data_IF_472890455813
#
_entry.id   IF_472890455813
#
_cell.length_a   1.000
_cell.length_b   1.000
_cell.length_c   1.000
_cell.angle_alpha   90.00
_cell.angle_beta   90.00
_cell.angle_gamma   90.00
#
_symmetry.space_group_name_H-M   'P 1'
#
loop_
_entity.id
_entity.type
_entity.pdbx_description
1 polymer ?
#
# COMPACT_ATOMS: atom_id res chain seq x y z
N UNK A 1 -33.21 -19.18 -15.85
CA UNK A 1 -32.71 -17.59 -16.15
C UNK A 1 -31.52 -17.75 -16.98
N UNK A 2 -30.83 -17.07 -17.72
CA UNK A 2 -29.39 -17.06 -18.61
C UNK A 2 -28.52 -15.56 -17.44
N UNK A 3 -27.72 -16.37 -16.07
CA UNK A 3 -26.52 -15.44 -15.73
C UNK A 3 -26.24 -14.26 -17.24
N UNK A 4 -26.45 -12.93 -16.52
CA UNK A 4 -26.15 -11.83 -17.76
C UNK A 4 -24.35 -12.18 -17.90
N UNK A 5 -24.15 -12.07 -19.26
CA UNK A 5 -22.42 -12.36 -19.71
C UNK A 5 -21.79 -11.08 -19.15
N UNK A 6 -20.74 -11.01 -18.03
CA UNK A 6 -19.70 -10.83 -17.21
C UNK A 6 -19.25 -10.23 -18.66
N UNK A 7 -19.28 -8.92 -18.45
CA UNK A 7 -18.62 -7.91 -19.53
C UNK A 7 -16.79 -8.00 -19.20
N UNK A 8 -15.82 -8.10 -20.35
CA UNK A 8 -14.51 -8.56 -19.73
C UNK A 8 -14.06 -7.43 -19.05
N UNK A 9 -13.58 -7.38 -17.89
CA UNK A 9 -12.86 -6.36 -17.16
C UNK A 9 -11.92 -5.11 -18.14
N UNK A 10 -12.08 -4.33 -17.90
CA UNK A 10 -11.00 -3.16 -18.82
C UNK A 10 -10.46 -2.66 -17.67
N UNK A 11 -9.08 -2.99 -17.62
CA UNK A 11 -7.78 -2.51 -16.92
C UNK A 11 -6.92 -1.10 -17.69
N UNK A 12 -7.31 0.00 -17.28
CA UNK A 12 -6.60 1.34 -17.38
C UNK A 12 -5.30 1.62 -16.70
N UNK A 13 -4.31 1.40 -16.98
CA UNK A 13 -3.17 2.03 -16.10
C UNK A 13 -3.22 3.58 -16.04
N UNK A 14 -3.35 3.81 -14.34
CA UNK A 14 -3.12 5.47 -14.24
C UNK A 14 -1.69 5.72 -13.73
N UNK A 15 -0.52 5.34 -13.98
CA UNK A 15 0.96 5.58 -13.81
C UNK A 15 1.85 4.70 -14.40
N UNK A 16 3.12 4.74 -14.49
CA UNK A 16 4.37 4.05 -15.01
C UNK A 16 4.65 3.01 -14.34
N UNK A 17 4.33 3.74 -12.75
CA UNK A 17 4.77 3.10 -11.83
C UNK A 17 3.89 1.99 -10.68
N UNK A 18 2.92 2.54 -10.88
CA UNK A 18 2.09 1.68 -9.99
C UNK A 18 0.51 1.76 -10.35
N UNK A 19 -0.85 1.27 -9.84
CA UNK A 19 -1.92 1.53 -10.00
C UNK A 19 -2.46 1.54 -11.04
N UNK A 20 -3.85 0.62 -11.22
CA UNK A 20 -5.03 0.44 -12.53
C UNK A 20 -6.55 1.15 -11.67
N UNK A 21 -7.08 1.05 -12.49
CA UNK A 21 -8.33 1.09 -12.98
C UNK A 21 -9.42 0.36 -13.54
N UNK A 22 -10.29 -0.61 -12.75
CA UNK A 22 -10.70 -1.94 -13.86
C UNK A 22 -12.32 -1.58 -13.25
N UNK A 23 -12.91 -1.60 -14.50
CA UNK A 23 -14.28 -1.34 -14.44
C UNK A 23 -14.58 -2.99 -15.21
N UNK A 24 -16.04 -2.86 -15.32
CA UNK A 24 -16.52 -4.18 -16.05
C UNK A 24 -17.24 -5.75 -14.80
N UNK A 25 -16.20 -5.34 -13.28
CA UNK A 25 -16.32 -5.79 -12.81
C UNK A 25 -17.45 -5.73 -11.56
N UNK A 26 -18.04 -6.64 -10.91
CA UNK A 26 -18.79 -6.47 -9.80
C UNK A 26 -18.63 -7.30 -8.45
N UNK A 27 -17.82 -6.47 -7.72
CA UNK A 27 -16.94 -6.90 -6.29
C UNK A 27 -18.23 -7.31 -5.36
N UNK A 28 -19.53 -6.70 -5.18
CA UNK A 28 -20.46 -7.32 -4.96
C UNK A 28 -20.97 -8.83 -4.29
N UNK A 29 -20.32 -9.58 -5.87
CA UNK A 29 -20.99 -10.66 -6.16
C UNK A 29 -19.26 -11.34 -6.44
N UNK A 30 -18.65 -11.77 -5.35
CA UNK A 30 -17.09 -11.83 -5.74
C UNK A 30 -17.17 -13.74 -5.44
N UNK A 31 -16.70 -14.60 -7.06
CA UNK A 31 -16.86 -15.52 -6.79
C UNK A 31 -15.36 -16.01 -6.26
N UNK A 32 -14.91 -17.34 -6.74
CA UNK A 32 -13.21 -17.55 -6.25
C UNK A 32 -12.55 -17.46 -7.53
N UNK A 33 -13.19 -17.17 -8.81
CA UNK A 33 -12.20 -17.23 -10.05
C UNK A 33 -12.21 -15.51 -10.14
N UNK A 34 -13.22 -14.32 -9.81
CA UNK A 34 -12.85 -13.16 -9.76
C UNK A 34 -11.91 -12.70 -9.19
N UNK A 35 -11.97 -13.20 -7.53
CA UNK A 35 -11.40 -13.14 -6.31
C UNK A 35 -9.85 -13.09 -7.28
N UNK A 36 -9.61 -14.84 -7.45
CA UNK A 36 -8.19 -14.93 -8.09
C UNK A 36 -7.88 -13.68 -9.73
N UNK A 37 -8.63 -13.69 -10.33
CA UNK A 37 -8.25 -12.26 -10.71
C UNK A 37 -7.90 -11.10 -10.39
N UNK A 38 -8.43 -10.68 -9.41
CA UNK A 38 -8.58 -9.79 -8.59
C UNK A 38 -7.30 -9.75 -8.25
N UNK A 39 -6.83 -11.07 -7.33
CA UNK A 39 -5.76 -11.17 -6.37
C UNK A 39 -4.18 -10.82 -7.97
N UNK A 40 -4.18 -11.28 -8.99
CA UNK A 40 -3.23 -11.43 -10.20
C UNK A 40 -3.27 -9.96 -10.74
N UNK A 41 -4.57 -9.19 -10.58
CA UNK A 41 -4.49 -7.89 -10.76
C UNK A 41 -3.17 -7.16 -9.84
N UNK A 42 -3.77 -7.30 -8.87
CA UNK A 42 -3.42 -6.48 -7.27
C UNK A 42 -1.81 -6.86 -7.37
N UNK A 43 -1.33 -8.35 -7.71
CA UNK A 43 0.41 -8.24 -7.82
C UNK A 43 0.74 -7.68 -8.82
N UNK A 44 -0.11 -7.46 -10.18
CA UNK A 44 0.76 -6.34 -11.55
C UNK A 44 0.75 -5.19 -10.95
N UNK A 45 -0.48 -4.69 -10.24
CA UNK A 45 -0.28 -3.43 -10.39
C UNK A 45 -0.68 -2.47 -9.13
N UNK A 46 -0.45 -3.33 -7.55
CA UNK A 46 -0.12 -3.02 -6.63
C UNK A 46 -1.22 -2.32 -5.82
N UNK A 47 -1.86 -1.20 -6.65
CA UNK A 47 -3.07 -0.59 -6.68
C UNK A 47 -4.26 -1.02 -7.23
N UNK A 48 -5.58 -1.22 -6.94
CA UNK A 48 -6.67 -1.00 -7.92
C UNK A 48 -7.87 -0.12 -7.66
N UNK A 49 -8.11 0.31 -8.06
CA UNK A 49 -9.72 1.31 -8.34
C UNK A 49 -10.93 0.58 -9.00
N UNK A 50 -11.95 0.23 -8.44
CA UNK A 50 -13.20 0.16 -8.91
C UNK A 50 -14.07 1.10 -9.17
N UNK A 51 -14.40 1.69 -10.19
CA UNK A 51 -15.94 3.00 -9.60
C UNK A 51 -16.61 2.15 -9.62
N UNK A 52 -17.82 3.06 -8.95
CA UNK A 52 -19.52 2.65 -9.48
C UNK A 52 -19.76 1.16 -8.81
N UNK A 53 -18.84 0.77 -7.62
CA UNK A 53 -18.98 -0.16 -7.09
C UNK A 53 -19.85 0.22 -5.95
N UNK A 54 -21.25 -0.81 -5.55
CA UNK A 54 -22.30 0.11 -4.22
C UNK A 54 -22.38 -1.43 -3.36
N UNK A 55 -21.48 -1.51 -2.71
CA UNK A 55 -21.51 -2.45 -1.94
C UNK A 55 -22.32 -2.33 -0.47
N UNK A 56 -22.77 -2.84 0.19
CA UNK A 56 -23.44 -2.66 1.70
C UNK A 56 -22.04 -3.15 2.57
N UNK A 57 -21.85 -3.05 3.71
CA UNK A 57 -21.56 -3.36 4.80
C UNK A 57 -20.62 -4.68 4.93
N UNK A 58 -22.20 -5.42 4.79
CA UNK A 58 -21.82 -6.55 5.14
C UNK A 58 -21.23 -7.30 3.52
N UNK A 59 -21.65 -7.07 2.51
CA UNK A 59 -20.83 -7.51 1.17
C UNK A 59 -19.17 -6.74 1.38
N UNK A 60 -18.96 -5.68 1.81
CA UNK A 60 -17.89 -5.34 1.69
C UNK A 60 -16.78 -6.00 2.93
N UNK A 61 -17.37 -6.54 3.70
CA UNK A 61 -16.87 -7.25 4.79
C UNK A 61 -16.24 -8.92 4.29
N UNK A 62 -17.28 -9.31 3.49
CA UNK A 62 -17.58 -10.64 3.02
C UNK A 62 -16.24 -10.26 2.08
N UNK A 63 -16.73 -9.90 1.12
CA UNK A 63 -15.24 -9.13 0.17
C UNK A 63 -13.89 -9.67 0.49
N UNK A 64 -13.85 -8.67 1.76
CA UNK A 64 -12.55 -8.85 2.50
C UNK A 64 -11.89 -10.27 2.87
N UNK A 65 -12.72 -11.30 3.59
CA UNK A 65 -12.85 -12.36 3.79
C UNK A 65 -12.06 -13.90 2.88
N UNK A 66 -12.80 -12.65 1.46
CA UNK A 66 -11.98 -13.55 -0.01
C UNK A 66 -10.41 -13.80 0.81
N UNK A 67 -10.14 -12.71 0.66
CA UNK A 67 -8.60 -12.31 0.99
C UNK A 67 -7.72 -12.94 2.23
N UNK A 68 -8.60 -13.21 3.63
CA UNK A 68 -7.93 -13.33 4.60
C UNK A 68 -8.64 -12.97 5.74
N UNK A 69 -7.82 -13.21 7.01
CA UNK A 69 -8.41 -12.55 8.26
C UNK A 69 -8.67 -11.30 8.35
N UNK A 70 -9.12 -10.48 8.63
CA UNK A 70 -9.87 -9.32 8.83
C UNK A 70 -9.46 -8.69 10.29
N UNK A 71 -8.95 -7.66 10.25
CA UNK A 71 -8.54 -6.92 11.47
C UNK A 71 -9.28 -7.04 12.54
N UNK A 72 -9.34 -7.64 13.56
CA UNK A 72 -10.17 -7.16 14.90
C UNK A 72 -9.58 -6.05 15.63
N UNK A 73 -10.60 -4.39 15.12
CA UNK A 73 -8.97 -3.32 16.40
C UNK A 73 -10.32 -2.93 17.35
N UNK A 74 -9.97 -2.50 18.84
CA UNK A 74 -11.19 -1.95 19.36
C UNK A 74 -11.57 -0.97 18.87
N UNK A 75 -11.09 -0.06 18.22
CA UNK A 75 -11.36 0.81 18.12
C UNK A 75 -12.40 1.13 16.86
N UNK A 76 -12.95 -0.25 16.01
CA UNK A 76 -13.79 -0.68 15.14
C UNK A 76 -15.05 -0.80 15.62
N UNK A 77 -16.21 -0.40 14.73
CA UNK A 77 -17.03 -0.75 14.99
C UNK A 77 -17.48 0.59 16.36
N UNK A 78 -17.31 1.03 16.54
CA UNK A 78 -18.34 2.87 17.57
C UNK A 78 -19.53 2.79 17.00
N UNK A 79 -19.87 2.62 15.87
CA UNK A 79 -21.32 2.83 15.31
C UNK A 79 -22.02 1.64 15.55
N UNK A 80 -22.99 1.57 16.37
CA UNK A 80 -23.80 0.78 17.44
C UNK A 80 -24.32 -0.76 16.16
N UNK A 81 -24.12 -0.34 14.93
CA UNK A 81 -24.78 -0.90 13.82
C UNK A 81 -23.73 -1.78 12.67
N UNK A 82 -23.02 -1.17 13.07
CA UNK A 82 -21.42 -1.43 12.29
C UNK A 82 -20.87 -2.77 12.26
N UNK A 83 -20.26 -3.44 11.35
CA UNK A 83 -19.66 -4.70 11.67
C UNK A 83 -18.64 -4.27 12.56
N UNK A 84 -18.25 -5.08 13.17
CA UNK A 84 -16.79 -4.75 14.09
C UNK A 84 -15.62 -4.95 12.97
N UNK A 85 -15.08 -5.23 11.60
CA UNK A 85 -14.70 -5.68 11.12
C UNK A 85 -14.23 -4.47 10.17
N UNK A 86 -14.85 -3.18 10.33
CA UNK A 86 -15.32 -2.41 9.33
C UNK A 86 -14.72 -0.78 10.42
N UNK A 87 -13.05 -0.07 9.74
CA UNK A 87 -12.92 1.16 10.07
C UNK A 87 -13.60 2.14 9.52
N UNK A 88 -14.63 3.07 10.36
CA UNK A 88 -14.84 4.20 9.27
C UNK A 88 -14.26 5.21 9.92
N UNK A 89 -14.02 6.24 9.05
CA UNK A 89 -12.96 7.40 8.98
C UNK A 89 -13.63 8.78 8.52
N UNK A 90 -14.30 9.65 8.99
CA UNK A 90 -14.78 10.74 9.04
C UNK A 90 -14.24 11.71 8.95
N UNK A 91 -13.42 12.94 8.17
CA UNK A 91 -12.68 13.72 8.06
C UNK A 91 -12.93 14.99 9.69
N UNK A 92 -13.61 15.14 9.48
CA UNK A 92 -14.45 16.38 10.51
C UNK A 92 -14.44 15.74 12.33
N UNK A 93 -14.02 13.75 12.15
CA UNK A 93 -13.71 13.84 13.45
C UNK A 93 -12.13 13.91 14.04
N UNK A 94 -11.37 14.76 12.97
CA UNK A 94 -9.84 14.52 13.27
C UNK A 94 -9.07 13.25 12.54
N UNK A 95 -9.61 12.65 11.49
CA UNK A 95 -8.78 11.47 11.04
C UNK A 95 -8.57 11.85 9.70
N UNK A 96 -7.49 12.27 9.32
CA UNK A 96 -6.66 12.45 7.97
C UNK A 96 -5.26 11.72 7.73
N UNK A 97 -5.19 10.52 7.23
CA UNK A 97 -4.11 9.85 7.18
C UNK A 97 -3.02 10.98 6.03
N UNK A 98 -2.63 12.07 6.63
CA UNK A 98 -1.48 12.86 6.14
C UNK A 98 -0.32 12.68 6.23
N UNK A 99 0.31 11.55 6.87
CA UNK A 99 1.42 11.17 6.58
C UNK A 99 2.14 9.60 5.84
N UNK A 100 2.96 9.39 5.46
CA UNK A 100 3.16 8.34 4.05
C UNK A 100 3.72 7.17 4.88
N UNK A 101 3.02 5.92 4.89
CA UNK A 101 2.78 5.26 5.85
C UNK A 101 2.12 3.66 4.87
N UNK A 102 2.51 2.57 5.58
CA UNK A 102 1.61 1.34 4.96
C UNK A 102 1.23 0.92 6.68
N UNK A 103 0.26 0.46 6.22
CA UNK A 103 -0.95 0.31 7.71
C UNK A 103 -0.34 -0.69 8.31
N UNK A 104 -0.59 0.12 9.62
CA UNK A 104 -0.16 -0.98 10.89
C UNK A 104 1.02 -2.08 11.35
N UNK A 105 2.74 -0.82 10.67
CA UNK A 105 3.68 -1.81 10.17
C UNK A 105 4.30 -1.66 11.94
N UNK A 106 3.49 -1.66 13.05
CA UNK A 106 3.87 -1.37 14.23
C UNK A 106 3.67 -2.79 15.00
N UNK A 107 3.09 -3.84 13.84
CA UNK A 107 2.45 -5.45 13.90
C UNK A 107 3.76 -6.48 13.64
N UNK A 108 4.00 -7.09 14.54
CA UNK A 108 4.60 -8.25 13.90
C UNK A 108 4.31 -8.85 12.71
N UNK A 109 2.60 -9.12 13.43
CA UNK A 109 2.19 -9.56 11.73
C UNK A 109 1.08 -8.35 10.92
N UNK A 110 1.86 -7.53 9.98
CA UNK A 110 1.07 -6.14 9.60
C UNK A 110 -0.14 -6.58 8.36
N UNK A 111 -0.46 -5.47 8.50
CA UNK A 111 -1.71 -5.74 6.92
C UNK A 111 -0.70 -6.34 6.47
N UNK A 112 -1.79 -7.21 5.01
CA UNK A 112 -1.35 -7.92 3.85
C UNK A 112 -1.83 -6.41 2.79
N UNK A 113 -3.21 -6.72 2.87
CA UNK A 113 -3.92 -5.50 2.10
C UNK A 113 -4.67 -5.00 2.89
N UNK A 114 -5.27 -3.47 2.20
CA UNK A 114 -6.36 -3.23 2.75
C UNK A 114 -7.51 -2.72 1.99
N UNK A 115 -8.60 -2.50 2.01
CA UNK A 115 -9.98 -2.42 1.32
C UNK A 115 -10.63 -1.13 1.43
N UNK A 116 -10.83 -0.20 0.58
CA UNK A 116 -11.64 1.32 1.34
C UNK A 116 -12.48 1.29 0.04
N UNK A 117 -13.40 1.69 0.96
CA UNK A 117 -14.85 2.43 -0.25
C UNK A 117 -15.04 3.65 0.29
N UNK A 118 -14.37 4.45 -0.76
CA UNK A 118 -15.40 5.95 -1.11
C UNK A 118 -16.53 6.09 -0.51
N UNK A 119 -17.04 6.81 0.54
CA UNK A 119 -18.48 6.84 1.11
C UNK A 119 -18.97 8.53 0.22
N UNK A 120 -18.44 9.53 0.62
CA UNK A 120 -18.18 10.45 0.63
C UNK A 120 -16.89 11.11 0.54
N UNK A 121 -16.77 12.17 -0.52
CA UNK A 121 -15.67 12.80 -0.61
C UNK A 121 -15.52 14.33 -1.37
N UNK A 122 -15.43 15.11 -0.93
CA UNK A 122 -14.98 16.39 -1.38
C UNK A 122 -15.32 16.48 -3.10
N UNK A 123 -15.75 17.73 -3.56
CA UNK A 123 -15.57 18.17 -5.03
C UNK A 123 -13.94 18.13 -5.38
N UNK A 124 -13.58 18.97 -4.72
CA UNK A 124 -11.83 18.94 -4.91
C UNK A 124 -10.75 18.68 -3.36
N UNK A 125 -9.47 18.27 -3.83
CA UNK A 125 -8.84 17.46 -3.06
C UNK A 125 -8.91 16.31 -2.24
N UNK A 126 -8.68 15.82 -1.37
CA UNK A 126 -8.93 14.96 -0.39
C UNK A 126 -8.11 13.51 -1.18
N UNK A 127 -7.26 14.02 -2.19
CA UNK A 127 -7.02 12.86 -2.82
C UNK A 127 -5.85 11.77 -2.06
N UNK A 128 -5.78 10.70 -2.65
CA UNK A 128 -5.07 9.66 -2.26
C UNK A 128 -3.94 9.83 -2.98
N UNK A 129 -2.52 9.51 -2.53
CA UNK A 129 -1.46 8.50 -3.26
C UNK A 129 -0.76 7.89 -2.51
N UNK A 130 -0.24 6.19 -3.55
CA UNK A 130 0.19 5.57 -3.47
C UNK A 130 2.00 5.54 -4.10
N UNK A 131 2.54 5.14 -3.04
CA UNK A 131 4.15 4.79 -3.54
C UNK A 131 4.97 3.59 -3.71
N UNK A 132 5.00 3.08 -4.78
CA UNK A 132 6.13 1.58 -5.47
C UNK A 132 7.14 1.50 -4.38
N UNK A 133 6.89 0.67 -3.44
CA UNK A 133 8.47 0.33 -2.55
C UNK A 133 9.37 -0.17 -3.67
N UNK A 134 8.66 -1.49 -4.54
CA UNK A 134 9.46 -2.40 -5.28
C UNK A 134 10.65 -1.40 -6.71
N UNK A 135 9.95 -0.45 -6.88
CA UNK A 135 11.17 0.59 -7.82
C UNK A 135 11.62 1.49 -6.81
N UNK A 136 11.20 1.91 -5.54
CA UNK A 136 12.33 2.53 -4.89
C UNK A 136 13.04 1.77 -4.09
N UNK A 137 13.31 0.60 -3.94
CA UNK A 137 14.16 -0.10 -3.58
C UNK A 137 15.10 -0.54 -4.95
N UNK A 138 14.52 -0.65 -6.04
CA UNK A 138 15.34 -1.10 -7.24
C UNK A 138 16.29 0.24 -7.93
N UNK A 139 15.90 1.38 -7.31
CA UNK A 139 16.23 2.79 -7.66
C UNK A 139 17.21 2.92 -6.12
N UNK A 140 17.09 2.44 -5.53
CA UNK A 140 18.61 2.54 -4.94
C UNK A 140 19.87 2.28 -5.64
N UNK A 141 20.93 3.12 -4.98
CA UNK A 141 22.46 2.75 -5.51
C UNK A 141 22.78 1.37 -4.69
N UNK A 142 23.62 0.53 -5.92
CA UNK A 142 23.92 -0.66 -5.17
C UNK A 142 24.56 -1.07 -4.01
N UNK A 143 25.40 0.56 -3.30
CA UNK A 143 26.23 0.06 -2.09
C UNK A 143 24.54 0.57 -0.90
N UNK A 144 23.56 1.16 -1.05
CA UNK A 144 22.44 1.53 -0.44
C UNK A 144 21.88 0.34 -0.83
N UNK A 145 21.46 -0.54 -1.21
CA UNK A 145 20.59 -1.68 -1.46
C UNK A 145 21.36 -2.63 -0.31
N UNK A 146 22.50 -2.96 -0.57
CA UNK A 146 23.53 -3.81 0.06
C UNK A 146 23.71 -3.66 1.83
N UNK A 147 23.65 -2.26 2.15
CA UNK A 147 23.53 -1.66 3.31
C UNK A 147 21.97 -2.29 4.12
N UNK A 148 21.22 -1.69 3.50
CA UNK A 148 19.74 -1.57 4.15
C UNK A 148 19.48 -3.40 4.07
N UNK A 149 19.82 -3.93 3.38
CA UNK A 149 19.47 -5.62 3.64
C UNK A 149 19.46 -5.86 4.98
N UNK A 150 20.76 -5.68 5.66
CA UNK A 150 21.57 -5.92 6.48
C UNK A 150 21.14 -5.19 7.80
N UNK A 151 19.98 -4.45 7.59
CA UNK A 151 19.41 -3.56 8.36
C UNK A 151 18.07 -3.91 8.70
N UNK A 152 17.70 -3.72 10.97
CA UNK A 152 16.49 -3.85 10.68
C UNK A 152 15.67 -2.51 11.04
N UNK A 153 14.63 -1.85 11.67
CA UNK A 153 13.97 -0.85 11.80
C UNK A 153 13.01 -1.25 12.78
N UNK A 154 13.29 -0.28 14.07
CA UNK A 154 11.85 -0.28 15.11
C UNK A 154 10.79 0.34 14.46
N UNK A 155 9.24 -0.11 14.22
CA UNK A 155 8.07 0.56 14.18
C UNK A 155 7.30 0.38 15.10
N UNK A 156 6.97 2.06 15.33
CA UNK A 156 5.63 1.88 16.79
C UNK A 156 4.70 2.45 16.63
N UNK A 157 3.64 2.47 17.55
CA UNK A 157 1.94 2.91 17.67
C UNK A 157 1.91 4.20 17.99
N UNK A 158 3.10 5.08 18.07
CA UNK A 158 3.10 6.47 18.95
C UNK A 158 2.08 7.24 18.62
N UNK A 159 2.05 7.53 17.16
CA UNK A 159 0.80 8.00 16.65
C UNK A 159 -0.25 7.85 16.99
N UNK A 160 -0.69 6.51 17.44
CA UNK A 160 -2.16 5.90 17.59
C UNK A 160 -1.95 6.18 19.55
N UNK A 161 -1.09 6.97 20.43
CA UNK A 161 -1.15 6.72 21.29
C UNK A 161 -0.66 5.45 21.94
N UNK A 162 -0.11 4.43 21.31
CA UNK A 162 0.01 3.15 22.09
C UNK A 162 1.63 3.20 21.73
N UNK A 163 2.53 3.83 22.40
CA UNK A 163 4.18 3.94 21.90
C UNK A 163 4.60 2.27 22.44
N UNK A 164 3.99 1.53 23.44
CA UNK A 164 4.31 -0.01 23.59
C UNK A 164 4.14 -0.66 22.79
N UNK A 165 3.03 -0.25 21.90
CA UNK A 165 3.18 -1.33 20.83
C UNK A 165 3.82 -1.22 19.28
N UNK A 166 4.99 -2.23 19.49
CA UNK A 166 6.42 -2.00 18.58
C UNK A 166 6.75 -3.74 17.66
N UNK A 167 6.86 -3.42 16.54
CA UNK A 167 7.67 -4.66 15.49
C UNK A 167 8.99 -3.59 15.70
N UNK A 168 10.08 -4.98 15.35
CA UNK A 168 10.42 -4.55 14.77
C UNK A 168 11.18 -5.77 13.17
N UNK A 169 11.20 -4.57 12.01
CA UNK A 169 10.95 -5.23 10.81
C UNK A 169 12.07 -5.38 9.77
N UNK A 170 12.66 -5.95 8.95
CA UNK A 170 13.87 -5.76 8.10
C UNK A 170 13.33 -4.74 7.71
N UNK A 171 14.94 -3.65 7.05
CA UNK A 171 14.76 -2.59 6.11
C UNK A 171 14.44 -3.07 4.80
N UNK A 172 14.69 -3.72 4.13
CA UNK A 172 13.98 -4.75 2.85
C UNK A 172 13.67 -5.91 3.48
N UNK A 173 12.32 -6.32 2.65
CA UNK A 173 11.61 -7.22 2.89
C UNK A 173 11.60 -7.85 1.72
N UNK A 174 10.97 -9.69 2.15
CA UNK A 174 10.62 -9.96 0.86
C UNK A 174 9.25 -10.17 0.46
N UNK A 175 8.57 -9.84 -0.41
CA UNK A 175 7.28 -9.91 -0.88
C UNK A 175 6.90 -11.63 -0.78
N UNK A 176 5.65 -12.04 -0.24
CA UNK A 176 5.78 -13.33 0.02
C UNK A 176 5.49 -14.19 -1.26
N UNK A 177 4.83 -13.06 -2.23
CA UNK A 177 4.18 -14.12 -3.47
C UNK A 177 4.92 -14.04 -4.29
N UNK A 178 5.63 -12.53 -4.35
CA UNK A 178 6.57 -11.82 -5.90
C UNK A 178 8.01 -12.96 -5.23
N UNK A 179 8.80 -12.70 -4.44
CA UNK A 179 10.10 -12.81 -4.06
C UNK A 179 10.72 -11.74 -4.28
N UNK A 180 9.84 -10.67 -4.16
CA UNK A 180 10.68 -9.46 -4.47
C UNK A 180 11.16 -8.20 -3.24
N UNK A 181 12.26 -7.91 -3.59
CA UNK A 181 12.73 -7.24 -2.45
C UNK A 181 11.45 -5.15 -2.24
N UNK A 182 11.57 -5.34 -0.92
CA UNK A 182 10.79 -3.89 -0.83
C UNK A 182 11.17 -2.96 0.23
N UNK A 183 11.30 -1.97 -0.39
CA UNK A 183 11.79 -0.87 1.17
C UNK A 183 11.12 -0.48 1.84
N UNK A 184 10.96 -1.07 3.31
CA UNK A 184 10.24 -1.53 4.22
C UNK A 184 10.06 -0.26 5.59
N UNK A 185 10.78 1.06 5.23
CA UNK A 185 10.16 1.71 5.97
C UNK A 185 9.11 2.88 5.38
N UNK A 186 8.64 3.73 6.41
CA UNK A 186 7.91 4.92 6.64
C UNK A 186 7.60 5.48 7.39
N UNK A 187 7.63 6.83 6.96
CA UNK A 187 7.20 7.99 7.94
C UNK A 187 6.64 8.01 8.91
N UNK A 188 5.51 7.83 8.50
CA UNK A 188 4.40 7.97 10.26
C UNK A 188 4.76 6.36 11.56
N UNK A 189 5.09 5.84 11.17
CA UNK A 189 5.28 4.57 12.15
C UNK A 189 6.85 4.00 12.55
N UNK A 190 8.01 4.11 11.32
CA UNK A 190 9.45 3.80 11.58
C UNK A 190 10.09 5.09 12.56
N UNK A 191 10.69 4.65 13.36
CA UNK A 191 11.32 5.31 14.52
C UNK A 191 12.66 5.59 14.55
N UNK A 192 13.35 3.88 14.22
CA UNK A 192 14.35 3.88 14.49
C UNK A 192 15.48 3.32 13.15
N UNK A 193 16.58 3.16 13.07
CA UNK A 193 17.62 1.74 12.63
C UNK A 193 18.22 1.63 13.73
N UNK A 194 17.85 -0.08 14.04
CA UNK A 194 18.47 -0.59 15.19
C UNK A 194 20.10 -0.95 15.31
N UNK A 195 20.20 -1.08 14.06
CA UNK A 195 21.79 -1.30 13.68
C UNK A 195 22.94 -0.06 13.58
N UNK A 196 22.40 0.69 13.83
CA UNK A 196 22.87 2.40 13.81
C UNK A 196 22.72 3.08 14.69
N UNK A 197 23.81 3.97 15.19
CA UNK A 197 23.91 5.28 16.18
C UNK A 197 22.50 5.81 15.55
N UNK A 198 22.08 6.98 16.75
CA UNK A 198 21.02 8.02 16.45
C UNK A 198 21.39 8.85 15.38
N UNK A 199 22.35 9.47 15.52
CA UNK A 199 22.90 10.08 14.32
C UNK A 199 22.45 9.47 12.86
N UNK A 200 23.30 8.31 12.72
CA UNK A 200 23.43 7.37 11.68
C UNK A 200 21.72 7.17 10.85
N UNK A 201 20.96 6.61 12.32
CA UNK A 201 19.72 6.46 11.91
C UNK A 201 19.10 7.40 11.22
N UNK A 202 18.87 8.57 12.03
CA UNK A 202 18.31 9.80 11.63
C UNK A 202 18.55 10.23 10.15
N UNK A 203 19.62 10.09 9.73
CA UNK A 203 20.39 10.51 8.29
C UNK A 203 20.06 9.94 7.25
N UNK A 204 20.05 8.22 7.76
CA UNK A 204 19.63 7.50 7.01
C UNK A 204 18.32 7.28 6.80
N UNK A 205 17.43 7.39 7.81
CA UNK A 205 15.85 6.95 7.73
C UNK A 205 15.09 8.40 7.09
N UNK A 206 15.74 9.04 7.14
CA UNK A 206 15.33 10.98 6.56
C UNK A 206 15.48 10.34 4.83
N UNK A 207 16.78 9.93 4.58
CA UNK A 207 16.66 9.73 3.39
C UNK A 207 15.81 8.89 2.49
N UNK A 208 15.97 7.23 3.18
CA UNK A 208 14.84 6.45 2.98
C UNK A 208 13.51 6.67 2.35
N UNK A 209 12.71 7.95 3.59
CA UNK A 209 11.26 8.04 3.89
C UNK A 209 10.85 9.16 2.72
N UNK A 210 11.80 10.09 2.52
CA UNK A 210 11.73 11.22 1.60
C UNK A 210 12.00 10.28 -0.37
N UNK A 211 13.19 9.26 0.20
CA UNK A 211 13.60 9.11 -1.54
C UNK A 211 11.67 8.26 -1.99
N UNK A 212 11.37 7.25 -1.17
CA UNK A 212 10.05 6.95 -1.22
C UNK A 212 8.79 7.21 -2.19
N UNK A 213 8.91 8.60 -1.73
CA UNK A 213 8.00 9.65 -1.98
C UNK A 213 8.16 10.61 -3.30
N UNK A 214 9.18 10.07 -3.90
CA UNK A 214 9.80 11.11 -5.36
C UNK A 214 8.36 10.89 -6.31
N UNK A 215 8.06 11.41 -7.05
CA UNK A 215 6.75 11.79 -8.20
C UNK A 215 7.04 10.03 -8.95
N UNK A 216 8.07 9.87 -9.25
CA UNK A 216 8.53 8.73 -10.43
C UNK A 216 7.84 7.49 -10.19
N UNK A 217 8.01 7.55 -7.95
CA UNK A 217 7.52 6.55 -7.68
C UNK A 217 5.92 6.09 -7.49
N UNK A 218 5.36 7.05 -7.87
CA UNK A 218 4.12 7.40 -7.02
C UNK A 218 2.88 7.37 -8.27
N UNK A 219 1.35 7.36 -7.51
CA UNK A 219 0.33 7.27 -8.49
C UNK A 219 -0.66 8.47 -7.34
N UNK A 220 -1.65 9.26 -7.93
CA UNK A 220 -2.42 10.32 -7.62
C UNK A 220 -3.53 9.91 -7.83
N UNK A 221 -4.63 9.38 -6.92
CA UNK A 221 -5.99 9.30 -7.86
C UNK A 221 -7.35 10.36 -7.14
N UNK A 222 -7.74 10.95 -7.81
CA UNK A 222 -8.99 11.30 -7.50
C UNK A 222 -10.40 10.79 -7.05
N UNK A 223 -10.59 10.81 -6.00
CA UNK A 223 -11.78 10.22 -5.72
C UNK A 223 -13.18 10.80 -6.42
N UNK A 224 -13.79 9.56 -6.42
CA UNK A 224 -15.33 9.79 -6.35
C UNK A 224 -16.06 8.81 -5.67
N UNK A 225 -17.11 9.14 -4.81
CA UNK A 225 -18.30 8.26 -4.36
C UNK A 225 -18.12 6.75 -4.46
N UNK A 226 -18.31 5.77 -3.61
CA UNK A 226 -18.78 4.39 -4.45
C UNK A 226 -17.20 4.08 -5.47
N UNK A 227 -16.54 4.71 -5.23
CA UNK A 227 -14.84 3.97 -5.82
C UNK A 227 -14.65 2.72 -4.38
N UNK A 228 -14.29 1.88 -5.33
CA UNK A 228 -13.53 0.70 -4.09
C UNK A 228 -12.25 1.00 -4.21
N UNK A 229 -11.52 0.93 -3.33
CA UNK A 229 -10.10 0.85 -3.54
C UNK A 229 -9.05 -0.33 -3.28
N UNK A 230 -8.24 -0.94 -3.31
CA UNK A 230 -7.85 -2.32 -3.17
C UNK A 230 -6.13 -2.08 -3.40
N UNK A 231 -5.09 -2.15 -2.33
CA UNK A 231 -3.56 -2.21 -1.79
C UNK A 231 -3.15 -3.24 -1.06
N UNK A 232 -1.80 -3.36 -1.87
CA UNK A 232 -1.07 -4.44 -1.13
C UNK A 232 -0.30 -3.58 -0.45
N UNK A 233 -0.23 -3.66 1.20
CA UNK A 233 0.07 -3.36 2.09
C UNK A 233 1.48 -3.44 2.52
N UNK A 234 2.05 -4.47 1.26
CA UNK A 234 3.22 -5.34 1.62
C UNK A 234 4.17 -4.47 0.82
N UNK A 235 3.90 -3.89 0.01
CA UNK A 235 4.73 -3.38 -1.17
C UNK A 235 4.22 -1.43 -1.53
N UNK A 236 3.29 -1.01 -0.95
CA UNK A 236 3.17 0.00 -0.84
C UNK A 236 3.31 1.04 0.18
N UNK A 237 3.56 2.59 0.00
CA UNK A 237 2.60 3.28 1.23
C UNK A 237 1.64 3.89 0.38
N UNK A 238 0.74 4.52 1.60
CA UNK A 238 0.35 5.74 1.09
C UNK A 238 -0.09 6.60 1.40
N UNK A 239 -0.72 7.89 1.41
CA UNK A 239 -0.69 9.58 2.09
C UNK A 239 -1.93 10.11 1.12
N UNK A 240 -2.89 10.37 2.36
CA UNK A 240 -3.89 11.21 1.55
C UNK A 240 -3.58 12.85 1.43
N UNK A 241 -4.02 13.23 0.74
CA UNK A 241 -4.23 15.15 0.68
C UNK A 241 -4.70 15.68 1.59
N UNK A 242 -4.53 16.17 2.44
CA UNK A 242 -4.71 17.26 3.03
C UNK A 242 -5.49 18.88 2.70
N UNK A 243 -5.94 18.93 1.88
CA UNK A 243 -6.48 20.11 0.42
C UNK A 243 -7.79 20.35 0.18
N UNK A 244 -8.54 19.94 1.39
CA UNK A 244 -9.70 19.75 0.98
C UNK A 244 -10.38 20.39 1.94
N UNK A 245 -11.95 21.00 1.51
CA UNK A 245 -12.81 21.38 2.17
C UNK A 245 -14.18 20.76 2.66
N UNK A 246 -14.92 20.27 3.73
CA UNK A 246 -16.09 19.52 3.62
C UNK A 246 -15.60 18.07 4.06
N UNK A 247 -16.44 17.49 3.78
CA UNK A 247 -16.53 15.94 4.49
C UNK A 247 -15.98 15.22 3.58
N UNK A 248 -15.12 14.64 4.30
CA UNK A 248 -13.87 13.16 3.34
C UNK A 248 -15.14 11.97 4.35
N UNK A 249 -15.69 10.67 4.06
CA UNK A 249 -16.12 9.62 4.90
C UNK A 249 -15.71 8.58 3.99
N UNK A 250 -14.85 7.35 4.56
CA UNK A 250 -14.11 6.04 3.69
C UNK A 250 -14.88 5.01 4.91
N UNK A 251 -15.12 3.89 4.44
CA UNK A 251 -14.89 2.78 5.25
C UNK A 251 -13.89 1.99 4.82
N UNK A 252 -12.99 1.60 5.61
CA UNK A 252 -11.94 0.34 5.42
C UNK A 252 -12.08 -0.79 5.95
N UNK A 253 -11.72 -2.25 5.57
CA UNK A 253 -11.45 -3.42 5.72
C UNK A 253 -10.17 -3.62 6.12
N UNK A 254 -9.20 -4.09 6.71
CA UNK A 254 -7.63 -4.56 6.63
C UNK A 254 -7.60 -6.09 6.90
N UNK A 255 -7.27 -6.63 6.03
CA UNK A 255 -6.87 -8.16 5.46
C UNK A 255 -5.27 -8.13 6.45
N UNK A 256 -5.00 -9.26 7.95
CA UNK A 256 -4.19 -9.27 7.92
C UNK A 256 -2.96 -10.42 7.10
N UNK A 257 -1.91 -9.78 7.91
CA UNK A 257 -0.66 -10.37 6.69
C UNK A 257 -0.13 -11.85 7.41
N UNK A 258 1.58 -11.75 7.29
CA UNK A 258 1.76 -13.09 7.70
C UNK A 258 3.23 -12.12 7.99
N UNK A 259 4.29 -12.82 9.52
CA UNK A 259 5.74 -12.20 9.67
C UNK A 259 6.39 -11.92 8.78
N UNK A 260 7.07 -10.98 8.79
CA UNK A 260 8.04 -9.92 7.70
C UNK A 260 8.98 -10.51 7.45
N UNK A 261 9.47 -11.47 6.47
CA UNK A 261 10.79 -11.74 5.91
C UNK A 261 11.70 -10.77 5.31
N UNK A 262 12.80 -10.92 5.82
CA UNK A 262 13.84 -10.22 5.22
C UNK A 262 14.27 -10.56 3.79
N UNK A 263 15.16 -9.95 3.00
CA UNK A 263 14.84 -10.07 1.62
C UNK A 263 16.43 -11.04 1.32
N UNK A 264 16.44 -11.97 0.99
CA UNK A 264 18.01 -12.82 0.89
C UNK A 264 18.27 -12.83 -0.85
N UNK A 265 18.75 -12.25 -1.77
CA UNK A 265 19.05 -12.48 -2.92
C UNK A 265 19.99 -14.08 -2.97
N UNK A 266 18.70 -14.84 -4.00
CA UNK A 266 19.48 -15.97 -4.37
C UNK A 266 20.10 -15.88 -5.53
N UNK A 267 21.03 -16.72 -5.65
CA UNK A 267 21.83 -16.91 -7.02
C UNK A 267 21.09 -17.60 -8.29
N UNK A 268 19.78 -18.44 -7.65
CA UNK A 268 19.09 -19.71 -7.87
C UNK A 268 18.12 -19.39 -8.69
N UNK A 269 17.57 -17.87 -8.19
CA UNK A 269 16.18 -17.34 -8.68
C UNK A 269 16.70 -16.18 -8.89
N UNK A 270 17.02 -15.96 -9.81
CA UNK A 270 17.15 -13.89 -10.56
C UNK A 270 16.16 -13.48 -10.08
N UNK A 271 15.97 -12.50 -9.48
CA UNK A 271 15.12 -11.46 -9.53
C UNK A 271 14.83 -10.85 -10.60
N UNK A 272 12.99 -11.50 -10.75
CA UNK A 272 12.46 -11.15 -12.25
C UNK A 272 10.96 -10.23 -11.71
N UNK A 273 10.91 -9.23 -12.12
CA UNK A 273 10.49 -7.87 -11.75
C UNK A 273 8.80 -8.86 -12.88
N UNK A 274 7.45 -8.53 -12.06
CA UNK A 274 6.32 -8.49 -12.73
C UNK A 274 6.06 -7.90 -13.58
N UNK A 275 5.90 -8.13 -15.00
CA UNK A 275 5.09 -7.25 -15.59
C UNK A 275 5.55 -6.00 -16.44
N UNK A 276 4.95 -5.24 -16.64
CA UNK A 276 5.14 -4.13 -18.07
C UNK A 276 6.09 -2.84 -17.12
N UNK A 277 6.11 -3.11 -15.87
CA UNK A 277 7.29 -2.11 -14.92
C UNK A 277 8.95 -2.20 -15.84
N UNK A 278 9.29 -3.24 -16.25
CA UNK A 278 10.74 -3.87 -16.61
C UNK A 278 11.09 -2.30 -17.48
N UNK A 279 10.32 -1.95 -18.58
CA UNK A 279 10.02 -1.15 -19.76
C UNK A 279 10.68 0.33 -18.90
N UNK A 280 9.65 0.44 -18.14
CA UNK A 280 9.94 2.38 -17.50
C UNK A 280 11.16 2.10 -16.55
N UNK A 281 11.69 0.94 -15.68
CA UNK A 281 12.75 0.50 -14.98
C UNK A 281 13.94 0.60 -15.38
N UNK A 282 14.45 0.48 -17.26
CA UNK A 282 15.33 0.26 -18.40
C UNK A 282 15.29 1.93 -18.76
N UNK A 283 14.46 2.42 -19.11
CA UNK A 283 14.84 4.07 -18.93
C UNK A 283 15.33 4.87 -18.09
N UNK A 284 14.66 4.76 -16.77
CA UNK A 284 15.28 5.27 -15.34
C UNK A 284 16.43 4.98 -14.91
N UNK A 285 17.08 3.57 -15.39
CA UNK A 285 18.08 3.29 -15.06
C UNK A 285 19.54 4.02 -15.79
N UNK A 286 19.03 4.37 -17.43
CA UNK A 286 19.60 5.06 -18.55
C UNK A 286 19.58 6.56 -18.09
N UNK A 287 19.04 6.93 -17.73
CA UNK A 287 18.59 8.93 -16.72
C UNK A 287 19.28 8.57 -15.90
N UNK A 288 19.47 8.28 -14.82
CA UNK A 288 20.37 7.77 -13.59
C UNK A 288 22.13 8.28 -14.14
N UNK A 289 22.68 6.82 -14.86
CA UNK A 289 23.88 6.89 -15.41
C UNK A 289 24.12 7.77 -15.81
N UNK A 290 23.38 9.20 -16.62
CA UNK A 290 23.93 10.25 -16.97
C UNK A 290 24.22 11.41 -16.12
N UNK A 291 24.02 11.40 -14.91
CA UNK A 291 24.48 11.94 -13.46
C UNK A 291 26.37 11.75 -13.98
N UNK A 292 26.44 11.85 -14.63
CA UNK A 292 28.36 11.52 -14.33
C UNK A 292 28.73 12.85 -13.54
N UNK A 293 29.18 12.24 -12.39
CA UNK A 293 29.74 13.77 -11.48
C UNK A 293 31.20 14.01 -11.47
N UNK A 294 31.36 14.09 -13.10
CA UNK A 294 32.42 15.03 -13.98
C UNK A 294 32.42 16.42 -14.68
N UNK A 295 30.84 16.42 -14.58
CA UNK A 295 30.69 17.50 -15.33
C UNK A 295 29.99 18.69 -14.15
#
# INVERSE_FOLDING_TARGET
MAQPLQTPAKVRRLSAALGAEITGLNLAQADPKLVDQVKGLLLEHQVLFFPDQKLSQAEHVALGHHFGDLEDHPNLGKDDDAPASIFRLTASQGGIADEWHTDITFQTQPAKMSILNMIQCPSIGGDTMWSNLYLAYEQLSSPLQMLCRQLTALHDAHPHNHPEQTAVHPVVRVHPETGYPVLYVNEHFTRRIVELSAPESEVLLRYLTQFVTQPRFTVRYQWQPGTLCMWDNRCTQHFVLNDFVGERIIERVTVMGDEVDAFEPSLEQPYARPGPLSAASRHDRQLFFHFNPRD
#
